data_IF_908812132107
#
_entry.id   IF_908812132107
#
_cell.length_a   1.000
_cell.length_b   1.000
_cell.length_c   1.000
_cell.angle_alpha   90.00
_cell.angle_beta   90.00
_cell.angle_gamma   90.00
#
_symmetry.space_group_name_H-M   'P 1'
#
loop_
_entity.id
_entity.type
_entity.pdbx_description
1 polymer ?
#
# COMPACT_ATOMS: atom_id res chain seq x y z
N UNK A 1 0.20 -4.88 0.31
CA UNK A 1 0.00 -4.32 -0.06
C UNK A 1 -0.89 -3.24 0.76
N UNK A 2 -1.30 -1.87 0.99
CA UNK A 2 -1.79 -1.14 2.14
C UNK A 2 -2.92 -0.22 1.58
N UNK A 3 -3.91 -0.39 2.11
CA UNK A 3 -5.33 0.37 1.32
C UNK A 3 -5.15 1.18 2.59
N UNK A 4 -5.37 1.99 2.06
CA UNK A 4 -6.22 3.08 3.05
C UNK A 4 -7.21 4.55 2.41
N UNK A 5 -8.36 4.52 2.07
CA UNK A 5 -9.51 4.99 1.60
C UNK A 5 -9.55 6.16 1.73
N UNK A 6 -9.57 7.49 0.88
CA UNK A 6 -9.34 8.85 1.52
C UNK A 6 -10.95 9.12 2.12
N UNK A 7 -11.62 8.21 1.80
CA UNK A 7 -13.19 8.34 2.46
C UNK A 7 -13.14 7.75 4.31
N UNK A 8 -12.53 6.84 4.11
CA UNK A 8 -11.99 6.10 5.68
C UNK A 8 -11.69 7.68 6.52
N UNK A 9 -12.74 7.71 7.93
CA UNK A 9 -12.04 8.31 8.81
C UNK A 9 -10.59 8.11 9.25
N UNK A 10 -10.32 9.93 9.86
CA UNK A 10 -8.84 10.11 9.94
C UNK A 10 -8.21 9.34 10.91
N UNK A 11 -9.10 8.81 12.51
CA UNK A 11 -8.77 8.12 13.12
C UNK A 11 -8.24 6.49 12.24
N UNK A 12 -8.71 6.21 11.52
CA UNK A 12 -8.79 4.78 11.15
C UNK A 12 -7.30 4.57 10.17
N UNK A 13 -7.38 5.84 9.44
CA UNK A 13 -6.23 5.78 8.32
C UNK A 13 -4.77 6.06 8.72
N UNK A 14 -4.91 6.52 10.31
CA UNK A 14 -3.81 6.91 11.07
C UNK A 14 -3.38 5.33 11.57
N UNK A 15 -4.47 5.23 12.61
CA UNK A 15 -4.17 3.40 12.77
C UNK A 15 -3.67 2.53 12.05
N UNK A 16 -4.07 2.24 10.35
CA UNK A 16 -4.02 1.17 9.65
C UNK A 16 -2.44 1.43 8.95
N UNK A 17 -1.79 3.08 9.09
CA UNK A 17 -0.82 3.32 8.36
C UNK A 17 0.34 2.94 9.57
N UNK A 18 0.28 2.93 10.65
CA UNK A 18 0.95 2.53 11.94
C UNK A 18 0.87 1.31 12.16
N UNK A 19 0.03 0.60 11.52
CA UNK A 19 0.15 -0.81 11.91
C UNK A 19 0.82 -1.46 11.10
N UNK A 20 0.94 -0.92 9.43
CA UNK A 20 1.06 -1.17 8.46
C UNK A 20 2.47 -1.05 8.45
N UNK A 21 3.30 0.02 8.94
CA UNK A 21 4.24 0.40 9.32
C UNK A 21 5.37 -0.33 10.08
N UNK A 22 4.40 -0.82 11.28
CA UNK A 22 5.45 -1.59 12.31
C UNK A 22 5.62 -2.79 11.58
N UNK A 23 4.74 -3.66 10.71
CA UNK A 23 4.24 -4.71 10.00
C UNK A 23 5.65 -4.79 8.83
N UNK A 24 5.70 -3.54 8.14
CA UNK A 24 6.70 -3.60 6.97
C UNK A 24 7.98 -3.52 7.70
N UNK A 25 8.10 -3.07 8.59
CA UNK A 25 9.71 -2.89 9.89
C UNK A 25 9.84 -5.02 9.76
N UNK A 26 8.73 -5.45 10.66
CA UNK A 26 9.06 -6.92 10.84
C UNK A 26 8.92 -8.09 9.44
N UNK A 27 8.44 -7.56 8.88
CA UNK A 27 8.95 -8.34 7.59
C UNK A 27 9.86 -8.41 6.70
N UNK A 28 11.18 -8.57 7.03
CA UNK A 28 12.46 -8.37 6.45
C UNK A 28 12.28 -9.13 5.39
N UNK A 29 12.16 -8.62 4.34
CA UNK A 29 12.72 -9.49 2.88
C UNK A 29 11.75 -9.14 2.05
N UNK A 30 10.35 -8.41 2.42
CA UNK A 30 9.42 -7.75 1.31
C UNK A 30 9.93 -6.29 0.58
N UNK A 31 10.57 -6.56 -0.95
CA UNK A 31 11.27 -5.92 -1.51
C UNK A 31 10.16 -4.40 -1.66
N UNK A 32 8.91 -4.85 -1.98
CA UNK A 32 8.16 -3.62 -2.75
C UNK A 32 7.01 -3.55 -1.64
N UNK A 33 6.02 -3.12 -1.31
CA UNK A 33 4.71 -2.48 -1.00
C UNK A 33 3.55 -1.88 -2.03
N UNK A 34 2.84 -1.75 -2.28
CA UNK A 34 1.98 -0.73 -3.24
C UNK A 34 1.06 -0.59 -1.91
N UNK A 35 1.05 0.97 -1.68
CA UNK A 35 -0.33 1.90 -1.56
C UNK A 35 -1.16 2.43 -2.37
N UNK A 36 -2.62 2.28 -1.87
CA UNK A 36 -3.50 2.55 -2.71
C UNK A 36 -4.36 3.04 -1.24
N UNK A 37 -5.26 4.56 -2.15
CA UNK A 37 -5.58 5.33 -1.55
C UNK A 37 -7.38 5.63 -2.04
N UNK A 38 -7.39 5.16 -3.26
CA UNK A 38 -8.38 4.74 -4.54
C UNK A 38 -9.05 3.29 -4.98
N UNK A 39 -10.31 3.03 -5.45
CA UNK A 39 -10.17 1.82 -5.69
C UNK A 39 -9.86 1.99 -7.18
N UNK A 40 -9.96 2.59 -8.03
CA UNK A 40 -9.23 2.78 -9.12
C UNK A 40 -7.29 2.46 -8.84
N UNK A 41 -7.12 2.84 -8.00
CA UNK A 41 -5.60 2.75 -7.41
C UNK A 41 -5.04 1.03 -7.09
N UNK A 42 -6.55 0.68 -6.45
CA UNK A 42 -6.12 -0.94 -6.32
C UNK A 42 -6.68 -1.88 -6.78
N UNK A 43 -7.08 -1.39 -8.50
CA UNK A 43 -7.27 -2.44 -9.75
C UNK A 43 -5.95 -3.42 -10.07
N UNK A 44 -6.68 -4.21 -10.63
CA UNK A 44 -5.19 -5.51 -10.93
C UNK A 44 -3.98 -4.59 -11.77
N UNK A 45 -5.00 -3.39 -12.92
CA UNK A 45 -4.10 -2.68 -13.85
C UNK A 45 -3.07 -1.98 -12.98
N UNK A 46 -4.09 -1.14 -12.45
CA UNK A 46 -2.97 -0.14 -11.29
C UNK A 46 -1.44 -0.67 -10.78
N UNK A 47 -2.17 -1.83 -10.04
CA UNK A 47 -1.12 -2.61 -9.27
C UNK A 47 0.01 -3.38 -10.17
N UNK A 48 -0.57 -3.84 -11.55
CA UNK A 48 0.70 -4.02 -12.65
C UNK A 48 1.43 -3.25 -12.81
N UNK A 49 0.99 -1.84 -13.39
CA UNK A 49 1.86 -0.62 -13.44
C UNK A 49 2.94 -0.67 -12.70
N UNK A 50 2.32 -0.51 -11.52
CA UNK A 50 3.19 -0.24 -9.83
C UNK A 50 3.83 -1.03 -9.94
N UNK A 51 3.87 -2.46 -10.16
CA UNK A 51 4.99 -3.72 -9.71
C UNK A 51 5.53 -3.52 -10.96
N UNK A 52 5.66 -3.17 -12.10
CA UNK A 52 6.30 -3.06 -13.33
C UNK A 52 7.33 -1.65 -13.46
N UNK A 53 6.58 -0.71 -12.83
CA UNK A 53 7.89 0.73 -13.15
C UNK A 53 8.31 0.35 -11.45
N UNK A 54 8.30 -0.57 -10.53
CA UNK A 54 9.21 -0.78 -9.25
C UNK A 54 10.44 -2.14 -9.65
N UNK A 55 9.59 -2.30 -10.91
CA UNK A 55 11.00 -3.61 -11.06
C UNK A 55 12.16 -2.89 -12.10
N UNK A 56 13.11 -2.87 -11.33
CA UNK A 56 14.20 -2.42 -11.96
C UNK A 56 14.63 -3.16 -12.84
N UNK A 57 15.23 -3.31 -14.50
CA UNK A 57 15.24 -3.86 -15.12
C UNK A 57 16.87 -4.75 -15.05
#
# INVERSE_FOLDING_TARGET
MSWCPDTAKVKKKMLYSSSFDALKKSLVGVQKYIQATDLSEASEEAVEEKLRATDRN
#
